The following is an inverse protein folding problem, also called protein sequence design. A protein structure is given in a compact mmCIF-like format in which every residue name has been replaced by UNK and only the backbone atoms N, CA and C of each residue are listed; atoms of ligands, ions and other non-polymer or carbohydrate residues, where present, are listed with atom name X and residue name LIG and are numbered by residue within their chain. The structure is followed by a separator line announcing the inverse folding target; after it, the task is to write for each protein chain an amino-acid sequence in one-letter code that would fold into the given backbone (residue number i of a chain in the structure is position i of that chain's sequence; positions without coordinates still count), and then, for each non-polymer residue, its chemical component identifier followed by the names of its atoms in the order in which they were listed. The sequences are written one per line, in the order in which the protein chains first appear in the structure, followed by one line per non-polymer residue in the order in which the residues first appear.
data_IF_061179684330
#
_entry.id   IF_061179684330
#
_cell.length_a   1.000
_cell.length_b   1.000
_cell.length_c   1.000
_cell.angle_alpha   90.00
_cell.angle_beta   90.00
_cell.angle_gamma   90.00
#
_symmetry.space_group_name_H-M   'P 1'
#
loop_
_entity.id
_entity.type
_entity.pdbx_description
1 polymer ?
#
# COMPACT_ATOMS: atom_id res chain seq x y z
N UNK A 1 -2.92 -4.18 -10.95
CA UNK A 1 -2.73 -2.25 -11.35
C UNK A 1 -2.85 -2.15 -12.22
N UNK A 2 -4.07 -2.74 -13.37
CA UNK A 2 -4.43 -2.65 -14.49
C UNK A 2 -6.25 -2.17 -14.32
N UNK A 3 -6.67 -1.75 -15.58
CA UNK A 3 -7.95 -1.89 -15.43
C UNK A 3 -8.84 -3.03 -15.56
N UNK A 4 -8.21 -4.38 -15.94
CA UNK A 4 -8.67 -5.46 -15.85
C UNK A 4 -7.62 -6.60 -14.55
N UNK A 5 -7.21 -5.98 -13.57
CA UNK A 5 -5.98 -6.88 -13.02
C UNK A 5 -6.71 -7.94 -11.93
N UNK A 6 -8.14 -8.10 -11.73
CA UNK A 6 -9.06 -9.38 -11.48
C UNK A 6 -9.36 -9.96 -12.25
N UNK A 7 -9.38 -9.89 -13.19
CA UNK A 7 -9.85 -10.68 -14.36
C UNK A 7 -8.26 -11.40 -15.69
N UNK A 8 -7.57 -10.81 -14.96
CA UNK A 8 -6.45 -11.42 -15.50
C UNK A 8 -5.42 -12.54 -13.92
N UNK A 9 -6.26 -12.05 -13.44
CA UNK A 9 -5.33 -13.40 -12.15
C UNK A 9 -6.41 -14.44 -11.96
N UNK A 10 -8.09 -13.90 -12.60
CA UNK A 10 -8.40 -15.41 -12.67
C UNK A 10 -7.94 -16.29 -13.60
N UNK A 11 -7.66 -15.38 -14.97
CA UNK A 11 -6.96 -16.20 -16.18
C UNK A 11 -5.96 -16.84 -15.53
N UNK A 12 -4.63 -16.57 -15.01
CA UNK A 12 -3.45 -16.93 -14.71
C UNK A 12 -4.40 -18.35 -13.47
N UNK A 13 -5.01 -17.94 -12.86
CA UNK A 13 -5.34 -19.15 -12.38
C UNK A 13 -5.95 -20.34 -13.17
N UNK A 14 -6.95 -20.04 -14.08
CA UNK A 14 -7.58 -20.86 -15.42
C UNK A 14 -6.05 -21.43 -15.54
N UNK A 15 -5.21 -20.94 -15.98
CA UNK A 15 -4.42 -21.55 -16.86
C UNK A 15 -3.75 -22.61 -16.20
N UNK A 16 -3.46 -22.49 -14.89
CA UNK A 16 -2.68 -23.37 -13.64
C UNK A 16 -3.74 -24.87 -12.99
N UNK A 17 -4.89 -24.47 -13.35
CA UNK A 17 -5.77 -25.28 -12.61
C UNK A 17 -6.09 -26.13 -14.24
N UNK A 18 -6.10 -25.29 -15.82
CA UNK A 18 -6.05 -26.38 -16.79
C UNK A 18 -4.74 -27.19 -17.11
N UNK A 19 -3.94 -26.99 -16.49
CA UNK A 19 -2.32 -28.01 -16.78
C UNK A 19 -2.14 -28.96 -15.43
N UNK A 20 -2.78 -28.57 -14.54
CA UNK A 20 -3.24 -29.35 -13.04
C UNK A 20 -1.17 -28.46 -12.61
N UNK A 21 -1.24 -27.52 -12.17
CA UNK A 21 -0.10 -27.36 -11.41
C UNK A 21 -0.45 -26.16 -10.28
N UNK A 22 -1.31 -27.15 -9.06
CA UNK A 22 -1.61 -27.08 -8.20
C UNK A 22 -1.13 -28.11 -7.42
N UNK A 23 -1.28 -27.90 -5.90
CA UNK A 23 -1.57 -28.79 -5.13
C UNK A 23 -0.18 -29.91 -4.79
N UNK A 24 0.39 -29.28 -5.71
CA UNK A 24 2.11 -30.00 -5.15
C UNK A 24 2.80 -29.39 -4.96
N UNK A 25 4.36 -29.25 -4.53
CA UNK A 25 5.40 -28.68 -4.47
C UNK A 25 6.04 -28.27 -5.93
N UNK A 26 6.64 -27.41 -5.86
CA UNK A 26 7.23 -26.95 -7.50
C UNK A 26 6.36 -25.75 -8.15
N UNK A 27 5.09 -26.02 -7.78
CA UNK A 27 4.05 -25.48 -8.72
C UNK A 27 3.09 -24.56 -8.18
N UNK A 28 2.51 -23.84 -8.51
CA UNK A 28 1.28 -22.97 -8.17
C UNK A 28 1.13 -21.64 -8.24
N UNK A 29 0.50 -20.72 -8.25
CA UNK A 29 -0.01 -19.56 -8.50
C UNK A 29 0.37 -19.15 -7.57
N UNK A 30 1.77 -17.73 -7.63
CA UNK A 30 2.58 -17.73 -6.40
C UNK A 30 1.83 -15.63 -6.59
N UNK A 31 1.00 -15.07 -5.78
CA UNK A 31 1.45 -13.31 -6.06
C UNK A 31 2.64 -13.41 -5.51
N UNK A 32 3.53 -12.78 -5.94
CA UNK A 32 4.23 -11.97 -5.37
C UNK A 32 4.11 -10.47 -4.43
N UNK A 33 3.66 -10.87 -3.47
CA UNK A 33 3.50 -9.66 -2.18
C UNK A 33 4.63 -9.03 -2.10
N UNK A 34 4.37 -7.34 -1.79
CA UNK A 34 5.12 -6.11 -1.86
C UNK A 34 5.98 -5.64 -0.55
N UNK A 35 4.86 -5.47 0.53
CA UNK A 35 5.42 -4.75 1.36
C UNK A 35 5.31 -6.58 2.83
N UNK A 36 6.20 -6.10 3.90
CA UNK A 36 6.58 -7.18 4.63
C UNK A 36 5.18 -8.00 5.16
N UNK A 37 4.72 -7.11 5.53
CA UNK A 37 2.83 -7.33 6.49
C UNK A 37 1.93 -7.39 5.43
N UNK A 38 1.27 -6.92 4.13
CA UNK A 38 0.26 -6.62 3.70
C UNK A 38 -0.41 -7.84 3.53
N UNK A 39 0.18 -9.39 3.82
CA UNK A 39 -0.67 -10.48 4.05
C UNK A 39 -1.26 -10.59 5.10
N UNK A 40 -0.59 -10.38 6.23
CA UNK A 40 -0.60 -9.70 7.36
C UNK A 40 -2.25 -9.37 7.80
N UNK A 41 -1.74 -7.98 7.42
CA UNK A 41 -2.93 -6.52 7.45
C UNK A 41 -4.01 -7.55 7.19
N UNK A 42 -4.19 -7.91 5.99
CA UNK A 42 -5.40 -8.25 5.07
C UNK A 42 -5.85 -9.85 6.27
N UNK A 43 -4.93 -10.32 6.44
CA UNK A 43 -5.61 -11.50 7.61
C UNK A 43 -6.00 -11.13 8.61
N UNK A 44 -5.64 -9.88 8.95
CA UNK A 44 -6.51 -9.04 10.16
C UNK A 44 -7.44 -8.24 10.19
N UNK A 45 -7.96 -8.65 8.76
CA UNK A 45 -9.28 -7.61 8.49
C UNK A 45 -9.28 -6.14 8.20
N UNK A 46 -7.64 -5.82 7.59
CA UNK A 46 -7.69 -4.58 6.95
C UNK A 46 -8.64 -4.03 5.65
N UNK A 47 -9.17 -4.85 5.79
CA UNK A 47 -9.92 -4.47 4.62
C UNK A 47 -11.70 -4.07 5.13
N UNK A 48 -12.56 -2.98 4.40
CA UNK A 48 -13.32 -2.46 4.98
C UNK A 48 -14.77 -3.48 5.03
N UNK A 49 -14.73 -4.53 4.14
CA UNK A 49 -15.78 -5.26 4.64
C UNK A 49 -15.42 -7.16 5.14
N UNK A 50 -14.46 -6.54 5.75
CA UNK A 50 -14.13 -8.34 6.66
C UNK A 50 -13.58 -8.08 7.48
N UNK A 51 -13.62 -9.22 8.81
CA UNK A 51 -12.94 -9.57 9.69
C UNK A 51 -11.85 -10.55 9.75
N UNK A 52 -10.73 -10.42 10.62
CA UNK A 52 -9.96 -11.49 10.81
C UNK A 52 -10.23 -12.78 10.25
N UNK A 53 -9.37 -13.34 9.33
CA UNK A 53 -9.19 -14.71 9.28
C UNK A 53 -10.43 -15.26 7.63
N UNK A 54 -10.15 -13.54 6.77
CA UNK A 54 -11.20 -13.14 5.41
C UNK A 54 -12.88 -13.55 5.94
N UNK A 55 -12.91 -12.95 6.79
CA UNK A 55 -14.84 -13.41 7.41
C UNK A 55 -15.53 -12.37 6.77
N UNK A 56 -16.73 -12.21 6.37
CA UNK A 56 -17.17 -11.22 5.86
C UNK A 56 -18.01 -10.08 6.80
N UNK A 57 -18.04 -8.92 7.22
CA UNK A 57 -18.72 -8.42 8.00
C UNK A 57 -20.44 -8.80 8.24
N UNK A 58 -20.80 -9.10 6.93
CA UNK A 58 -22.43 -9.26 7.22
C UNK A 58 -22.56 -10.58 7.42
N UNK A 59 -21.68 -11.50 8.10
CA UNK A 59 -21.46 -13.16 7.87
C UNK A 59 -22.28 -13.04 9.69
N UNK A 60 -23.69 -12.58 10.01
CA UNK A 60 -24.20 -12.50 11.26
C UNK A 60 -23.47 -13.88 12.55
N UNK A 61 -22.91 -15.01 11.70
CA UNK A 61 -22.45 -16.00 13.00
C UNK A 61 -21.08 -15.37 13.06
N UNK A 62 -20.43 -14.81 12.49
CA UNK A 62 -19.15 -13.85 12.56
C UNK A 62 -19.24 -13.18 13.38
N UNK A 63 -20.48 -12.05 13.15
CA UNK A 63 -20.26 -10.51 13.59
C UNK A 63 -20.69 -11.31 15.08
N UNK A 64 -21.59 -11.87 15.57
CA UNK A 64 -22.05 -12.28 16.61
C UNK A 64 -21.06 -12.81 17.93
N UNK A 65 -19.72 -13.33 17.17
CA UNK A 65 -18.90 -14.06 17.63
C UNK A 65 -17.34 -12.75 18.41
N UNK A 66 -17.59 -11.55 17.36
CA UNK A 66 -16.95 -10.69 17.72
C UNK A 66 -17.27 -9.92 18.80
N UNK A 67 -18.61 -9.60 18.52
CA UNK A 67 -19.39 -8.71 19.35
C UNK A 67 -19.83 -9.25 20.62
N UNK A 68 -19.75 -11.06 21.16
CA UNK A 68 -19.49 -11.37 22.12
C UNK A 68 -17.84 -11.46 23.29
N UNK A 69 -16.74 -11.19 21.93
CA UNK A 69 -15.90 -10.79 22.93
C UNK A 69 -15.76 -9.64 23.08
N UNK A 70 -16.01 -8.48 22.25
CA UNK A 70 -15.60 -7.10 22.47
C UNK A 70 -16.43 -6.19 23.27
N UNK A 71 -17.58 -7.01 23.31
CA UNK A 71 -18.59 -6.17 24.28
C UNK A 71 -19.51 -5.31 23.34
N UNK A 72 -19.38 -4.97 22.09
CA UNK A 72 -19.57 -4.09 21.28
C UNK A 72 -20.72 -4.61 19.91
N UNK A 73 -21.93 -3.73 19.69
CA UNK A 73 -22.27 -4.35 18.53
C UNK A 73 -21.51 -3.60 17.36
N UNK A 74 -21.59 -4.60 16.18
CA UNK A 74 -21.03 -4.41 15.18
C UNK A 74 -21.97 -3.45 13.76
N UNK A 75 -21.23 -2.92 13.15
CA UNK A 75 -21.84 -2.21 11.82
C UNK A 75 -22.11 -3.63 11.07
N UNK A 76 -22.99 -3.92 10.08
CA UNK A 76 -23.00 -5.21 9.37
C UNK A 76 -22.18 -4.76 8.08
N UNK A 77 -22.88 -3.36 7.70
CA UNK A 77 -22.75 -2.78 6.02
C UNK A 77 -21.34 -2.48 6.30
N UNK A 78 -20.37 -2.77 4.67
CA UNK A 78 -18.82 -2.32 4.48
C UNK A 78 -18.68 -1.23 4.54
N UNK A 79 -17.15 -0.38 5.36
CA UNK A 79 -16.97 0.99 5.17
C UNK A 79 -16.28 1.24 3.83
N UNK A 80 -16.02 2.30 3.96
CA UNK A 80 -15.31 3.26 2.97
C UNK A 80 -13.65 2.34 2.28
N UNK A 81 -13.66 2.11 0.78
CA UNK A 81 -12.37 2.00 1.15
C UNK A 81 -11.36 3.95 0.49
N UNK A 82 -10.15 3.65 0.52
CA UNK A 82 -9.49 5.16 0.40
C UNK A 82 -10.05 6.14 -1.04
N UNK A 83 -10.17 5.69 -2.05
CA UNK A 83 -10.81 6.43 -2.98
C UNK A 83 -11.96 6.78 -2.51
N UNK A 84 -12.90 6.19 -1.81
CA UNK A 84 -14.33 6.59 -1.63
C UNK A 84 -14.06 7.57 0.11
N UNK A 85 -13.09 7.38 0.98
CA UNK A 85 -12.84 8.53 1.79
C UNK A 85 -12.88 10.12 1.26
N UNK A 86 -11.77 9.29 0.36
CA UNK A 86 -11.34 11.22 -0.60
C UNK A 86 -12.44 11.46 -1.15
N UNK A 87 -12.99 10.76 -1.86
CA UNK A 87 -14.78 11.44 -2.38
C UNK A 87 -15.41 12.28 -1.73
N UNK A 88 -15.87 11.63 -0.54
CA UNK A 88 -16.87 11.73 1.06
C UNK A 88 -16.35 12.80 1.52
N UNK A 89 -14.85 13.01 1.62
CA UNK A 89 -14.16 13.88 2.07
C UNK A 89 -14.49 15.56 1.38
N UNK A 90 -14.28 15.50 0.25
CA UNK A 90 -14.43 16.39 -1.01
C UNK A 90 -16.20 16.65 -0.88
N UNK A 91 -16.52 15.90 -0.75
CA UNK A 91 -18.44 16.08 -0.45
C UNK A 91 -18.54 16.60 1.01
N UNK A 92 -17.85 16.64 1.74
CA UNK A 92 -18.67 17.09 3.32
C UNK A 92 -18.68 16.11 3.89
N UNK A 93 -18.88 14.88 3.54
CA UNK A 93 -19.40 13.72 4.54
C UNK A 93 -18.02 12.89 5.44
N UNK A 94 -17.23 13.00 5.32
CA UNK A 94 -15.75 12.52 6.13
C UNK A 94 -15.05 13.65 6.35
N UNK A 95 -14.91 13.22 7.51
CA UNK A 95 -14.71 14.92 8.72
C UNK A 95 -13.26 14.10 8.94
N UNK A 96 -13.03 13.01 9.70
CA UNK A 96 -11.95 11.96 10.13
C UNK A 96 -10.93 11.55 9.95
N UNK A 97 -9.81 11.32 10.13
CA UNK A 97 -9.12 10.39 9.49
C UNK A 97 -7.74 9.70 10.17
N UNK A 98 -7.44 8.33 10.98
CA UNK A 98 -6.50 8.03 11.36
C UNK A 98 -5.69 7.27 10.34
N UNK A 99 -4.29 7.91 10.05
CA UNK A 99 -2.99 7.06 9.20
C UNK A 99 -2.18 6.55 10.12
N UNK A 100 -2.15 5.76 9.74
CA UNK A 100 -0.90 4.63 10.59
C UNK A 100 -0.13 3.78 10.00
N UNK A 101 1.22 4.48 9.65
CA UNK A 101 2.21 3.91 8.63
C UNK A 101 2.20 4.04 7.06
N UNK A 102 1.27 4.74 6.30
CA UNK A 102 1.29 5.23 5.37
C UNK A 102 1.09 6.48 5.05
N UNK A 103 1.66 6.88 3.25
CA UNK A 103 1.84 8.02 2.95
C UNK A 103 0.89 8.18 1.69
N UNK A 104 -0.44 8.09 1.75
CA UNK A 104 -1.16 8.70 0.60
C UNK A 104 -0.63 9.83 -0.78
N UNK A 105 -0.22 10.75 0.40
CA UNK A 105 0.17 12.32 -0.41
C UNK A 105 0.99 11.70 -1.68
N UNK A 106 2.12 10.93 -1.21
CA UNK A 106 3.41 10.30 -2.17
C UNK A 106 2.75 9.17 -2.68
N UNK A 107 2.24 8.19 -2.41
CA UNK A 107 2.10 6.67 -2.98
C UNK A 107 0.63 6.54 -3.59
N UNK A 108 -0.99 7.39 -3.28
CA UNK A 108 -1.84 7.56 -4.33
C UNK A 108 -1.96 8.14 -5.50
N UNK A 109 -2.72 7.62 -6.46
CA UNK A 109 -2.93 8.17 -7.73
C UNK A 109 -3.71 9.62 -7.61
N UNK A 110 -3.53 10.63 -8.56
CA UNK A 110 -4.16 11.67 -8.86
C UNK A 110 -3.63 12.86 -7.35
N UNK A 111 -2.67 13.05 -7.58
CA UNK A 111 -2.14 13.17 -6.10
C UNK A 111 -2.97 14.97 -5.68
N UNK A 112 -3.80 15.22 -6.97
CA UNK A 112 -4.55 16.91 -6.71
C UNK A 112 -5.45 16.82 -5.74
N UNK A 113 -6.27 15.64 -6.63
CA UNK A 113 -7.61 15.14 -5.64
C UNK A 113 -7.37 14.86 -4.28
N UNK A 114 -5.94 13.63 -4.05
CA UNK A 114 -6.05 13.48 -2.18
C UNK A 114 -5.47 14.51 -1.88
N UNK A 115 -4.76 15.43 -2.24
CA UNK A 115 -4.66 16.95 -1.14
C UNK A 115 -6.12 17.68 -1.06
N UNK A 116 -6.64 17.87 -1.94
CA UNK A 116 -7.88 18.59 -1.70
C UNK A 116 -8.86 17.73 -0.50
N UNK A 117 -8.61 16.03 -0.69
CA UNK A 117 -9.90 15.61 0.14
C UNK A 117 -8.54 15.50 1.85
N UNK A 118 -7.91 15.60 2.27
CA UNK A 118 -6.68 15.46 3.03
C UNK A 118 -7.32 16.84 3.71
N UNK A 119 -7.02 17.97 3.01
CA UNK A 119 -7.39 19.37 3.44
C UNK A 119 -8.34 19.71 3.58
N UNK A 120 -9.74 19.08 2.85
CA UNK A 120 -10.97 19.51 3.40
C UNK A 120 -11.64 19.05 4.51
N UNK A 121 -10.95 17.78 5.20
CA UNK A 121 -10.98 16.92 6.49
C UNK A 121 -11.02 17.59 7.78
N UNK A 122 -11.48 18.02 8.99
CA UNK A 122 -11.44 18.30 10.04
C UNK A 122 -10.21 17.99 11.07
N UNK A 123 -10.11 17.01 10.97
CA UNK A 123 -9.35 15.95 11.71
C UNK A 123 -8.13 14.87 11.02
N UNK A 124 -7.23 14.67 10.76
CA UNK A 124 -6.58 14.08 10.15
C UNK A 124 -4.77 13.97 11.53
N UNK A 125 -5.19 12.72 11.34
CA UNK A 125 -4.49 12.01 12.62
C UNK A 125 -3.20 11.31 11.84
N UNK A 126 -1.80 11.19 11.90
CA UNK A 126 -0.91 10.54 11.58
C UNK A 126 0.20 10.10 12.43
N UNK A 127 0.44 8.67 12.33
CA UNK A 127 0.95 7.76 13.41
C UNK A 127 1.77 7.21 12.64
N UNK A 128 3.42 7.82 12.67
CA UNK A 128 4.13 7.14 11.64
C UNK A 128 5.19 7.74 12.37
N UNK A 129 6.95 7.28 11.99
CA UNK A 129 8.14 7.53 12.21
C UNK A 129 8.81 8.83 11.81
N UNK A 130 8.37 9.23 11.02
CA UNK A 130 8.83 10.56 10.08
C UNK A 130 8.05 11.57 10.00
N UNK A 131 8.03 12.78 9.99
CA UNK A 131 6.88 13.39 8.96
C UNK A 131 7.20 13.44 7.37
N UNK A 132 6.54 12.89 7.19
CA UNK A 132 6.29 12.51 5.82
C UNK A 132 5.31 13.15 4.62
N UNK A 133 4.81 12.76 3.38
CA UNK A 133 3.77 13.97 2.79
C UNK A 133 2.68 14.20 3.29
N UNK A 134 1.91 13.20 3.69
CA UNK A 134 0.69 13.25 4.64
C UNK A 134 0.35 13.54 5.53
N UNK A 135 1.71 14.26 6.42
CA UNK A 135 1.77 14.37 8.02
C UNK A 135 2.28 16.04 7.49
N UNK A 136 1.91 16.50 6.47
CA UNK A 136 2.06 18.21 5.90
C UNK A 136 0.23 18.32 6.08
N UNK A 137 -0.63 17.51 6.04
CA UNK A 137 -2.12 17.98 6.06
C UNK A 137 -2.37 17.42 7.76
N UNK A 138 -1.84 16.97 8.46
CA UNK A 138 -1.62 16.01 9.52
C UNK A 138 -2.15 17.43 10.86
N UNK A 139 -3.23 17.53 11.73
CA UNK A 139 -3.77 18.56 12.58
C UNK A 139 -2.71 17.65 13.61
N UNK A 140 -2.48 16.37 13.65
CA UNK A 140 -2.45 15.66 15.03
C UNK A 140 -1.62 14.58 14.73
N UNK A 141 0.13 14.76 14.93
CA UNK A 141 1.32 13.58 14.88
C UNK A 141 1.25 12.74 15.80
N UNK A 142 1.19 11.11 15.81
CA UNK A 142 1.81 10.17 16.65
C UNK A 142 3.23 9.83 16.83
N UNK A 143 4.28 10.07 16.96
CA UNK A 143 5.08 9.25 16.40
C UNK A 143 5.45 7.74 16.75
N UNK A 144 4.98 7.04 15.51
CA UNK A 144 5.80 5.40 15.63
C UNK A 144 6.63 4.94 15.99
N UNK A 145 6.65 3.07 16.14
CA UNK A 145 8.30 2.88 16.19
C UNK A 145 8.37 2.41 14.98
N UNK A 146 10.12 2.06 14.96
CA UNK A 146 10.95 1.23 14.39
C UNK A 146 10.32 -0.47 14.54
N UNK A 147 10.97 -1.40 13.61
CA UNK A 147 10.84 -2.99 13.76
C UNK A 147 11.95 -3.03 14.42
N UNK A 148 12.82 -2.16 14.78
CA UNK A 148 13.84 -2.89 15.69
C UNK A 148 13.67 -2.40 17.72
N UNK A 149 12.38 -1.93 17.81
CA UNK A 149 11.47 -0.74 18.93
C UNK A 149 10.81 -2.24 19.23
N UNK A 150 9.82 -2.81 18.33
CA UNK A 150 8.79 -3.66 18.36
C UNK A 150 9.06 -4.53 18.72
N UNK A 151 8.15 -5.52 19.29
CA UNK A 151 7.44 -7.02 19.40
C UNK A 151 6.00 -7.44 18.66
N UNK A 152 5.89 -8.20 18.35
CA UNK A 152 5.30 -8.79 17.74
C UNK A 152 5.56 -9.50 16.32
N UNK A 153 4.81 -9.70 15.05
CA UNK A 153 5.16 -10.65 13.75
C UNK A 153 4.54 -10.00 12.58
N UNK A 154 5.62 -10.41 11.66
CA UNK A 154 5.20 -10.36 10.00
C UNK A 154 4.38 -11.44 9.82
N UNK A 155 3.60 -11.16 8.59
CA UNK A 155 3.12 -12.40 7.81
C UNK A 155 3.40 -12.28 6.48
N UNK A 156 4.42 -12.40 5.97
CA UNK A 156 5.20 -12.34 4.73
C UNK A 156 3.88 -12.76 3.21
N UNK A 157 4.53 -13.22 1.89
CA UNK A 157 4.56 -13.63 0.90
C UNK A 157 3.68 -15.35 0.67
N UNK A 158 4.68 -16.16 1.56
CA UNK A 158 4.41 -17.46 1.38
C UNK A 158 3.57 -17.28 2.91
N UNK A 159 2.36 -16.52 3.74
CA UNK A 159 2.19 -16.53 4.91
C UNK A 159 2.69 -17.24 5.88
N UNK A 160 4.35 -17.12 5.99
CA UNK A 160 4.89 -17.06 7.06
C UNK A 160 4.70 -16.54 8.09
N UNK A 161 4.30 -16.13 8.93
CA UNK A 161 4.48 -15.72 10.40
C UNK A 161 6.10 -16.06 11.03
N UNK A 162 6.52 -14.84 11.55
CA UNK A 162 7.86 -14.67 11.46
C UNK A 162 7.51 -13.31 13.04
N UNK A 163 8.36 -14.17 14.11
CA UNK A 163 8.26 -12.88 15.35
C UNK A 163 9.45 -11.95 14.65
N UNK A 164 8.78 -10.61 15.12
CA UNK A 164 9.34 -9.32 14.81
C UNK A 164 9.74 -9.09 17.12
N UNK A 165 11.76 -9.12 16.89
CA UNK A 165 11.55 -9.06 18.70
C UNK A 165 12.65 -7.64 18.72
N UNK A 166 11.91 -7.26 19.96
CA UNK A 166 12.45 -5.97 20.44
C UNK A 166 14.25 -5.90 20.73
N UNK A 167 14.89 -5.16 20.29
CA UNK A 167 16.30 -5.04 20.55
C UNK A 167 16.55 -3.36 21.05
N UNK A 168 15.88 -2.76 21.01
CA UNK A 168 16.27 -1.27 21.69
C UNK A 168 14.91 -0.93 22.10
N UNK A 169 14.60 0.03 22.93
CA UNK A 169 13.10 0.46 23.39
C UNK A 169 12.75 1.65 22.91
N UNK A 170 11.75 1.74 22.31
CA UNK A 170 10.97 2.90 21.78
C UNK A 170 11.38 3.92 22.08
N UNK A 171 12.00 4.57 21.29
CA UNK A 171 12.14 6.04 21.59
C UNK A 171 11.29 7.24 22.04
N UNK A 172 9.93 7.01 20.96
CA UNK A 172 8.63 7.37 21.77
C UNK A 172 8.11 7.26 22.83
N UNK A 173 8.94 5.97 23.77
CA UNK A 173 8.48 5.94 24.93
C UNK A 173 7.31 4.83 25.28
N UNK A 174 6.65 4.37 23.98
CA UNK A 174 5.46 3.76 23.88
C UNK A 174 5.67 3.09 22.42
N UNK A 175 5.33 1.67 22.94
CA UNK A 175 4.57 0.51 21.76
C UNK A 175 3.80 0.83 20.42
N UNK A 176 3.65 0.72 19.65
CA UNK A 176 2.94 1.57 18.29
C UNK A 176 1.53 0.85 19.12
N UNK A 177 0.85 -0.61 18.92
CA UNK A 177 -0.36 -0.78 19.52
C UNK A 177 -0.72 -0.42 20.80
N UNK A 178 -0.22 0.02 21.84
CA UNK A 178 -0.12 0.78 22.95
C UNK A 178 -0.92 2.37 22.61
N UNK A 179 0.04 3.13 21.80
CA UNK A 179 -0.87 4.25 21.39
C UNK A 179 -2.84 3.96 20.53
N UNK A 180 -2.37 3.01 20.02
CA UNK A 180 -4.18 3.04 19.33
C UNK A 180 -5.03 2.23 21.12
N UNK A 181 -4.07 1.51 21.76
CA UNK A 181 -4.89 1.01 22.55
C UNK A 181 -5.57 2.53 24.12
N UNK A 182 -4.46 3.42 23.89
CA UNK A 182 -4.82 4.68 25.08
C UNK A 182 -5.91 5.56 24.07
N UNK A 183 -5.93 5.50 22.72
CA UNK A 183 -6.96 6.39 21.85
C UNK A 183 -8.24 5.79 22.08
N UNK A 184 -7.90 4.37 21.78
CA UNK A 184 -9.34 3.99 22.32
C UNK A 184 -10.17 3.72 23.72
N UNK A 185 -9.01 4.10 24.23
CA UNK A 185 -9.35 4.32 26.10
C UNK A 185 -9.77 5.34 26.19
N UNK A 186 -9.06 6.70 25.74
CA UNK A 186 -9.60 7.66 25.59
C UNK A 186 -11.00 8.13 24.71
N UNK A 187 -11.24 7.22 23.86
CA UNK A 187 -12.30 7.88 23.32
C UNK A 187 -13.57 7.11 23.84
N UNK A 188 -13.45 6.54 25.19
CA UNK A 188 -14.31 5.58 26.14
C UNK A 188 -14.32 4.00 25.73
N UNK A 189 -13.59 3.41 24.99
CA UNK A 189 -14.01 1.72 24.97
C UNK A 189 -12.45 1.53 25.74
N UNK A 190 -12.20 0.53 26.98
CA UNK A 190 -10.88 0.08 27.46
C UNK A 190 -10.74 -1.01 26.91
N UNK A 191 -9.41 -0.38 26.24
CA UNK A 191 -8.65 -1.55 25.45
C UNK A 191 -7.16 -1.84 26.01
N UNK A 192 -6.97 -2.53 26.78
CA UNK A 192 -5.63 -2.76 27.70
C UNK A 192 -4.78 -4.03 27.17
N UNK A 193 -3.58 -4.23 26.54
CA UNK A 193 -2.69 -5.27 26.91
C UNK A 193 -1.72 -5.23 27.57
N UNK A 194 -0.81 -6.30 28.16
CA UNK A 194 0.50 -5.78 28.75
C UNK A 194 1.45 -6.46 27.60
N UNK A 195 0.90 -7.02 26.73
CA UNK A 195 1.99 -7.62 25.45
C UNK A 195 1.69 -8.25 24.37
N UNK A 196 2.11 -7.63 23.28
CA UNK A 196 1.30 -8.57 21.69
C UNK A 196 1.18 -10.08 21.94
N UNK A 197 1.40 -11.17 22.82
CA UNK A 197 1.30 -12.15 22.93
C UNK A 197 -0.66 -12.06 23.28
N UNK A 198 -0.94 -11.66 23.85
CA UNK A 198 -2.41 -11.16 24.54
C UNK A 198 -3.27 -11.00 23.55
N UNK A 199 -2.61 -10.09 22.50
CA UNK A 199 -3.23 -9.94 20.70
C UNK A 199 -2.87 -11.10 19.92
N UNK A 200 -2.48 -11.65 19.91
CA UNK A 200 -2.39 -13.00 18.92
C UNK A 200 -3.23 -14.14 19.63
N UNK A 201 -3.43 -14.06 21.15
CA UNK A 201 -3.83 -15.04 21.30
C UNK A 201 -5.68 -14.57 21.21
N UNK A 202 -5.91 -13.61 21.61
CA UNK A 202 -7.27 -12.89 20.91
C UNK A 202 -7.43 -13.34 19.43
N UNK A 203 -6.61 -13.15 18.76
CA UNK A 203 -6.83 -13.24 17.05
C UNK A 203 -6.54 -14.82 17.11
N UNK A 204 -6.14 -15.68 17.78
CA UNK A 204 -6.16 -16.68 17.65
C UNK A 204 -7.67 -17.51 17.95
N UNK A 205 -8.14 -17.02 19.26
CA UNK A 205 -9.51 -17.13 20.02
C UNK A 205 -10.78 -17.16 18.99
N UNK A 206 -10.80 -15.94 18.03
CA UNK A 206 -11.76 -15.52 16.60
C UNK A 206 -11.35 -15.83 15.39
N UNK A 207 -10.19 -16.60 15.22
CA UNK A 207 -9.75 -16.44 13.97
C UNK A 207 -9.38 -17.98 13.89
N UNK A 208 -10.51 -18.99 13.10
CA UNK A 208 -10.18 -20.65 12.73
C UNK A 208 -8.37 -20.85 12.19
N UNK A 209 -8.12 -20.69 11.81
CA UNK A 209 -7.34 -20.56 10.70
C UNK A 209 -5.64 -20.33 11.46
N UNK A 210 -5.76 -19.53 12.48
CA UNK A 210 -4.69 -19.12 13.53
C UNK A 210 -4.91 -19.55 14.87
N UNK A 211 -5.88 -20.51 15.05
CA UNK A 211 -6.37 -20.96 16.48
C UNK A 211 -4.84 -21.56 17.07
N UNK A 212 -4.18 -22.16 15.82
CA UNK A 212 -2.99 -22.97 16.77
C UNK A 212 -1.75 -22.11 16.65
N UNK A 213 -1.67 -20.81 16.34
CA UNK A 213 -0.90 -19.83 16.51
C UNK A 213 -0.25 -19.25 17.86
N UNK A 214 0.58 -19.41 18.70
CA UNK A 214 1.00 -18.49 19.86
C UNK A 214 2.55 -18.13 19.75
N UNK A 215 2.97 -17.23 20.98
CA UNK A 215 4.43 -16.73 20.52
C UNK A 215 4.92 -17.61 21.66
N UNK A 216 5.01 -18.78 22.23
CA UNK A 216 5.29 -20.04 22.61
C UNK A 216 5.80 -21.25 21.65
N UNK A 217 4.94 -20.91 20.59
CA UNK A 217 4.94 -21.72 19.13
C UNK A 217 6.10 -21.16 18.33
N UNK A 218 5.55 -20.10 18.18
CA UNK A 218 6.63 -19.33 17.30
C UNK A 218 8.25 -19.61 17.44
N UNK A 219 8.35 -19.40 19.19
CA UNK A 219 9.70 -19.34 19.66
C UNK A 219 10.25 -20.77 19.41
N UNK A 220 9.54 -22.03 19.41
CA UNK A 220 9.58 -23.21 19.48
C UNK A 220 10.22 -23.34 18.23
N UNK A 221 9.09 -23.44 17.15
CA UNK A 221 9.51 -23.41 15.52
C UNK A 221 9.85 -22.34 14.85
N UNK A 222 9.93 -21.08 15.46
CA UNK A 222 10.83 -20.09 14.86
C UNK A 222 10.05 -19.46 13.57
N UNK A 223 9.23 -20.28 12.97
CA UNK A 223 7.95 -19.16 12.12
C UNK A 223 6.96 -20.62 11.94
N UNK A 224 6.11 -20.24 11.30
CA UNK A 224 4.81 -21.11 10.96
C UNK A 224 3.99 -20.08 9.93
N UNK A 225 3.58 -21.38 8.92
CA UNK A 225 3.05 -20.78 7.88
C UNK A 225 1.07 -20.88 8.04
N UNK A 226 0.42 -19.84 7.99
CA UNK A 226 -1.28 -19.95 8.06
C UNK A 226 -1.54 -20.64 6.93
N UNK A 227 -2.39 -21.42 6.99
CA UNK A 227 -3.80 -21.91 8.18
C UNK A 227 -2.88 -22.93 9.24
N UNK A 228 -2.97 -22.51 10.73
CA UNK A 228 -2.30 -23.79 11.62
C UNK A 228 -3.82 -23.63 12.90
N UNK A 229 -3.77 -24.68 11.81
CA UNK A 229 -5.19 -25.41 12.86
C UNK A 229 -4.56 -26.62 14.29
N UNK A 230 -5.19 -27.04 15.10
CA UNK A 230 -5.08 -28.15 15.79
C UNK A 230 -4.36 -29.21 14.99
N UNK A 231 -4.98 -29.58 14.09
CA UNK A 231 -4.74 -30.76 13.41
C UNK A 231 -3.74 -30.50 12.29
N UNK A 232 -3.30 -29.42 11.98
CA UNK A 232 -2.12 -28.75 11.56
C UNK A 232 -1.52 -27.83 11.68
N UNK A 233 -0.74 -28.28 13.56
CA UNK A 233 0.05 -27.79 14.80
C UNK A 233 1.22 -27.06 14.14
N UNK A 234 2.07 -27.52 12.90
CA UNK A 234 3.29 -26.73 12.37
C UNK A 234 2.66 -26.17 10.97
N UNK A 235 1.91 -25.83 11.40
CA UNK A 235 1.48 -24.88 10.52
C UNK A 235 1.23 -25.48 8.70
N UNK A 236 0.38 -24.92 7.37
CA UNK A 236 0.22 -25.66 5.95
C UNK A 236 0.98 -25.02 4.74
N UNK A 237 2.64 -25.38 4.88
CA UNK A 237 3.10 -24.99 3.75
C UNK A 237 2.59 -24.75 2.13
N UNK A 238 1.54 -25.78 2.11
CA UNK A 238 1.19 -25.88 0.45
C UNK A 238 -0.37 -25.56 0.56
N UNK A 239 -0.60 -24.88 -0.24
CA UNK A 239 -2.16 -24.68 -0.42
C UNK A 239 -3.19 -25.66 -1.50
N UNK A 240 -4.12 -26.07 -0.86
CA UNK A 240 -5.15 -26.75 -2.11
C UNK A 240 -4.23 -28.27 -2.57
N UNK A 241 -3.96 -29.07 -1.48
CA UNK A 241 -3.16 -30.12 -1.39
C UNK A 241 -4.59 -30.87 -0.74
N UNK A 242 -4.67 -32.15 -2.01
CA UNK A 242 -6.49 -32.80 -2.52
C UNK A 242 -7.27 -32.05 -3.04
N UNK A 243 -7.47 -31.07 -1.99
CA UNK A 243 -8.95 -30.25 -2.77
C UNK A 243 -8.64 -28.80 -2.81
N UNK A 244 -9.52 -27.81 -3.26
CA UNK A 244 -9.82 -26.82 -3.06
C UNK A 244 -10.90 -26.45 -1.78
N UNK A 245 -9.71 -25.15 -1.46
CA UNK A 245 -10.36 -24.69 -0.31
C UNK A 245 -12.10 -24.44 -0.21
N UNK A 246 -12.72 -24.06 -1.38
CA UNK A 246 -13.93 -24.01 -2.00
C UNK A 246 -14.47 -25.66 -1.99
N UNK A 247 -13.72 -26.44 -2.14
CA UNK A 247 -14.12 -27.97 -2.86
C UNK A 247 -13.58 -27.87 -4.16
N UNK A 248 -14.44 -27.45 -5.29
CA UNK A 248 -13.99 -27.43 -6.29
C UNK A 248 -13.18 -26.43 -6.92
N UNK A 249 -12.28 -26.41 -7.84
CA UNK A 249 -11.90 -25.16 -8.55
C UNK A 249 -12.75 -24.35 -9.52
N UNK A 250 -12.76 -23.14 -10.29
CA UNK A 250 -13.70 -22.19 -10.70
C UNK A 250 -12.93 -21.87 -12.12
N UNK A 251 -13.64 -21.78 -13.05
CA UNK A 251 -12.79 -21.54 -14.27
C UNK A 251 -13.77 -20.59 -15.40
N UNK A 252 -13.24 -18.88 -14.54
CA UNK A 252 -14.02 -17.89 -14.51
C UNK A 252 -13.53 -17.60 -16.46
N UNK A 253 -14.92 -16.66 -16.91
CA UNK A 253 -14.52 -16.36 -18.24
C UNK A 253 -13.69 -14.57 -18.07
N UNK A 254 -12.69 -15.22 -18.99
CA UNK A 254 -11.82 -13.70 -19.03
C UNK A 254 -11.49 -13.12 -20.23
N UNK A 255 -12.96 -12.24 -21.15
CA UNK A 255 -12.55 -11.73 -22.04
C UNK A 255 -11.66 -10.62 -22.17
N UNK A 256 -10.74 -10.05 -23.34
CA UNK A 256 -9.94 -8.86 -23.23
C UNK A 256 -11.19 -7.69 -23.01
N UNK A 257 -11.03 -6.65 -22.78
CA UNK A 257 -11.44 -5.46 -22.77
C UNK A 257 -10.64 -4.64 -22.93
N UNK A 258 -10.95 -3.98 -23.95
CA UNK A 258 -9.60 -2.61 -24.09
C UNK A 258 -9.48 -1.44 -22.92
N UNK A 259 -8.73 -1.12 -22.45
CA UNK A 259 -8.53 -0.45 -21.53
C UNK A 259 -8.96 1.22 -22.10
N UNK A 260 -9.80 2.34 -21.24
CA UNK A 260 -10.03 3.63 -21.71
C UNK A 260 -8.91 4.38 -21.97
N UNK A 261 -7.33 4.00 -20.99
CA UNK A 261 -6.48 4.40 -21.07
C UNK A 261 -6.02 4.44 -22.06
N UNK A 262 -6.26 5.21 -23.35
CA UNK A 262 -5.50 4.93 -24.82
C UNK A 262 -5.13 6.32 -25.06
N UNK A 263 -3.75 5.83 -25.93
CA UNK A 263 -2.50 6.70 -26.63
C UNK A 263 -3.36 7.16 -27.96
N UNK A 264 -3.28 8.63 -27.95
CA UNK A 264 -3.53 9.25 -29.45
C UNK A 264 -2.81 10.50 -29.39
N UNK A 265 -2.90 11.45 -30.82
CA UNK A 265 -1.96 12.32 -31.07
C UNK A 265 -2.24 13.11 -30.09
N UNK A 266 -2.64 13.44 -29.25
CA UNK A 266 -2.57 14.45 -27.97
C UNK A 266 -1.07 13.64 -26.86
N UNK A 267 -1.59 12.68 -26.78
CA UNK A 267 -1.12 11.52 -25.55
C UNK A 267 -0.64 10.69 -26.54
N UNK A 268 0.47 10.90 -27.24
CA UNK A 268 0.82 9.04 -28.04
C UNK A 268 2.18 8.73 -27.41
N UNK A 269 2.33 8.72 -25.97
CA UNK A 269 3.15 7.44 -25.30
C UNK A 269 2.51 7.00 -24.26
N UNK A 270 2.87 5.54 -23.82
CA UNK A 270 2.37 4.96 -22.56
C UNK A 270 3.44 5.15 -21.34
N UNK A 271 2.86 5.36 -20.01
CA UNK A 271 4.01 5.80 -19.06
C UNK A 271 3.49 4.26 -18.15
N UNK A 272 4.52 4.02 -17.69
CA UNK A 272 4.51 2.75 -16.91
C UNK A 272 5.63 3.13 -15.70
N UNK A 273 5.03 3.13 -14.19
CA UNK A 273 5.85 3.58 -13.14
C UNK A 273 6.34 1.86 -12.73
N UNK A 274 7.69 1.83 -11.77
CA UNK A 274 7.98 0.56 -11.25
C UNK A 274 9.19 1.23 -9.79
N UNK A 275 9.88 0.12 -9.86
CA UNK A 275 10.84 0.57 -8.66
C UNK A 275 12.09 0.07 -9.13
N UNK A 276 13.12 0.18 -7.97
CA UNK A 276 14.47 -0.21 -8.13
C UNK A 276 14.76 -0.63 -6.82
N UNK A 277 15.93 -1.59 -6.72
CA UNK A 277 16.53 -2.36 -5.74
C UNK A 277 16.82 -1.44 -4.83
N UNK A 278 17.41 0.07 -4.95
CA UNK A 278 18.18 0.86 -3.26
C UNK A 278 17.17 1.39 -2.77
N UNK A 279 15.74 1.85 -3.14
CA UNK A 279 14.69 2.77 -2.83
C UNK A 279 13.53 2.11 -2.66
N UNK A 280 12.99 2.15 -1.52
CA UNK A 280 11.83 1.12 -1.07
C UNK A 280 10.71 1.89 -1.72
N UNK A 281 9.37 2.23 -2.47
CA UNK A 281 8.46 2.78 -2.25
C UNK A 281 8.65 3.94 -2.06
N UNK A 282 8.23 4.65 -1.55
CA UNK A 282 7.98 6.52 -1.32
C UNK A 282 9.58 6.92 -0.66
N UNK A 283 10.40 6.20 -0.38
CA UNK A 283 11.40 6.26 0.48
C UNK A 283 11.99 6.92 2.04
N UNK A 284 10.49 6.89 2.19
CA UNK A 284 10.59 7.76 3.74
C UNK A 284 11.74 7.40 4.74
N UNK A 285 12.01 5.86 4.54
CA UNK A 285 12.88 5.37 5.17
C UNK A 285 14.35 5.20 4.29
N UNK A 286 14.12 4.77 3.12
CA UNK A 286 15.23 4.70 2.24
C UNK A 286 16.17 5.73 2.08
N UNK A 287 15.64 6.61 1.75
CA UNK A 287 16.17 8.21 1.46
C UNK A 287 16.77 8.73 2.35
N UNK A 288 17.16 8.29 3.98
CA UNK A 288 17.84 8.56 5.02
C UNK A 288 18.97 7.98 5.59
N UNK A 289 19.00 7.13 4.47
CA UNK A 289 20.19 6.22 4.67
C UNK A 289 21.54 6.11 3.55
N UNK A 290 22.50 6.07 3.68
CA UNK A 290 23.60 5.79 2.30
C UNK A 290 22.88 5.35 1.06
N UNK A 291 21.91 4.41 0.94
CA UNK A 291 21.19 4.07 -0.38
C UNK A 291 20.57 5.28 -1.38
N UNK A 292 20.72 6.26 -1.18
CA UNK A 292 20.51 7.60 -1.52
C UNK A 292 21.36 7.82 -2.64
N UNK A 293 22.54 7.05 -2.60
CA UNK A 293 23.90 7.45 -3.22
C UNK A 293 23.66 6.34 -4.41
N UNK A 294 22.88 5.24 -5.06
CA UNK A 294 22.72 4.71 -5.66
C UNK A 294 21.44 5.27 -6.67
N UNK A 295 20.41 5.75 -6.13
CA UNK A 295 19.19 6.37 -6.68
C UNK A 295 18.80 7.93 -6.11
N UNK A 296 19.38 8.55 -6.83
CA UNK A 296 19.73 10.23 -5.96
C UNK A 296 18.33 11.15 -6.58
N UNK A 297 17.96 10.51 -7.86
CA UNK A 297 16.73 11.23 -8.18
C UNK A 297 15.78 10.06 -9.28
N UNK A 298 14.27 10.30 -9.14
CA UNK A 298 14.04 9.44 -10.09
C UNK A 298 13.99 9.85 -11.81
N UNK A 299 14.14 8.92 -12.92
CA UNK A 299 14.48 9.35 -13.77
C UNK A 299 13.43 8.89 -14.75
N UNK A 300 13.60 9.45 -15.88
CA UNK A 300 12.39 9.23 -17.11
C UNK A 300 13.08 8.13 -18.27
N UNK A 301 12.88 6.80 -18.36
CA UNK A 301 13.85 6.10 -19.14
C UNK A 301 12.71 6.30 -20.65
N UNK A 302 13.29 6.55 -21.90
CA UNK A 302 12.87 7.01 -22.94
C UNK A 302 13.92 6.16 -23.85
N UNK A 303 13.18 5.32 -24.83
CA UNK A 303 13.42 4.57 -25.86
C UNK A 303 14.18 5.94 -27.15
N UNK A 304 15.33 5.65 -27.50
CA UNK A 304 15.89 6.60 -28.88
C UNK A 304 15.45 7.02 -29.70
N UNK A 305 14.17 6.04 -30.11
CA UNK A 305 13.81 6.67 -31.48
C UNK A 305 12.27 7.90 -30.89
N UNK A 306 11.97 7.43 -30.12
CA UNK A 306 10.61 8.38 -29.53
C UNK A 306 11.81 9.79 -28.76
N UNK A 307 13.04 9.88 -28.17
CA UNK A 307 13.77 10.84 -27.95
C UNK A 307 14.39 11.46 -29.02
N UNK A 308 14.98 10.76 -30.02
CA UNK A 308 14.91 11.53 -31.44
C UNK A 308 14.04 12.28 -32.07
N UNK A 309 12.41 12.15 -31.99
CA UNK A 309 11.66 12.70 -32.93
C UNK A 309 11.07 13.95 -31.94
N UNK A 310 11.64 13.65 -30.26
CA UNK A 310 11.28 14.89 -29.86
C UNK A 310 12.44 15.87 -29.23
N UNK A 311 13.78 15.59 -29.81
CA UNK A 311 14.90 16.58 -29.40
C UNK A 311 15.09 16.27 -28.23
N UNK A 312 14.88 14.96 -27.31
CA UNK A 312 15.14 14.81 -26.04
C UNK A 312 16.48 14.24 -26.29
N UNK A 313 17.48 14.48 -25.24
CA UNK A 313 18.92 13.99 -25.40
C UNK A 313 19.08 13.60 -23.60
N UNK A 314 20.11 12.16 -23.43
CA UNK A 314 20.11 11.83 -22.36
C UNK A 314 20.84 13.01 -21.39
N UNK A 315 20.25 13.03 -20.08
CA UNK A 315 20.21 13.98 -19.24
C UNK A 315 19.66 15.19 -19.65
N UNK A 316 19.28 15.29 -20.27
CA UNK A 316 17.71 16.29 -20.14
C UNK A 316 16.40 16.53 -19.15
N UNK A 317 16.18 17.45 -19.00
CA UNK A 317 15.02 17.99 -18.38
C UNK A 317 13.65 17.63 -19.44
N UNK A 318 12.67 16.75 -19.29
CA UNK A 318 11.59 16.46 -19.81
C UNK A 318 10.01 16.86 -18.97
N UNK A 319 9.54 17.54 -19.91
CA UNK A 319 8.09 17.75 -19.23
C UNK A 319 6.87 16.67 -19.59
N UNK A 320 6.82 16.00 -18.86
CA UNK A 320 5.55 14.36 -18.91
C UNK A 320 4.40 15.12 -18.64
N UNK A 321 3.20 15.33 -19.73
CA UNK A 321 1.93 15.31 -19.43
C UNK A 321 0.64 14.57 -19.39
N UNK A 322 0.01 14.86 -18.46
CA UNK A 322 -1.02 13.40 -19.13
C UNK A 322 -2.28 14.40 -18.91
N UNK A 323 -3.39 13.56 -18.74
CA UNK A 323 -4.98 14.13 -18.32
C UNK A 323 -5.11 14.63 -16.79
N UNK A 324 -4.49 14.21 -16.03
CA UNK A 324 -4.18 14.33 -14.75
C UNK A 324 -3.63 15.32 -14.57
N UNK A 325 -2.34 15.59 -14.88
CA UNK A 325 -1.23 16.69 -14.59
C UNK A 325 -0.04 16.84 -15.70
N UNK A 326 0.82 17.32 -14.54
CA UNK A 326 1.78 17.57 -15.40
C UNK A 326 3.14 17.56 -14.48
N UNK A 327 4.57 16.69 -14.97
CA UNK A 327 5.65 16.45 -13.72
C UNK A 327 6.43 16.88 -15.01
N UNK A 328 8.08 17.38 -13.98
CA UNK A 328 9.33 17.07 -14.47
C UNK A 328 10.04 16.03 -14.36
N UNK A 329 11.02 15.87 -15.15
CA UNK A 329 12.03 14.29 -14.68
C UNK A 329 13.30 14.75 -15.38
N UNK A 330 14.07 13.75 -15.09
CA UNK A 330 15.42 13.73 -15.76
C UNK A 330 15.24 12.70 -17.08
N UNK A 331 15.84 12.86 -17.95
CA UNK A 331 15.79 11.94 -19.02
C UNK A 331 16.92 10.79 -19.16
N UNK A 332 16.60 9.77 -19.26
CA UNK A 332 17.47 8.23 -19.70
C UNK A 332 17.57 7.35 -20.93
N UNK A 333 17.79 8.53 -21.94
CA UNK A 333 18.12 7.39 -23.44
C UNK A 333 18.09 5.93 -23.19
N UNK A 334 17.69 4.73 -23.27
CA UNK A 334 17.96 3.69 -23.43
C UNK A 334 16.78 2.51 -24.54
N UNK A 335 17.54 1.81 -24.60
CA UNK A 335 16.63 0.40 -25.78
C UNK A 335 15.87 -0.30 -24.43
N UNK A 336 16.17 -0.48 -22.66
CA UNK A 336 15.66 -1.10 -22.32
C UNK A 336 14.04 -1.07 -22.16
N UNK A 337 13.61 -0.02 -22.50
CA UNK A 337 12.06 0.06 -22.60
C UNK A 337 11.70 0.08 -24.39
N UNK A 338 10.39 -0.29 -24.82
CA UNK A 338 10.12 -0.52 -26.30
C UNK A 338 9.42 0.93 -26.72
N UNK A 339 9.89 1.79 -27.85
CA UNK A 339 9.21 2.45 -28.65
C UNK A 339 7.41 2.57 -28.41
N UNK A 340 7.56 3.82 -28.18
CA UNK A 340 6.17 4.69 -27.56
C UNK A 340 5.65 4.10 -25.54
N UNK A 341 6.51 3.54 -25.33
CA UNK A 341 6.63 3.54 -24.20
C UNK A 341 7.48 3.40 -23.25
N UNK A 342 7.31 4.65 -21.93
CA UNK A 342 8.22 5.24 -20.92
C UNK A 342 7.90 4.73 -19.92
N UNK A 343 8.91 4.41 -18.83
CA UNK A 343 9.26 3.92 -17.74
C UNK A 343 9.80 4.77 -16.27
N UNK A 344 9.42 5.17 -15.26
CA UNK A 344 9.59 6.15 -14.59
C UNK A 344 9.48 5.23 -12.35
N UNK A 345 9.70 5.80 -12.07
CA UNK A 345 10.18 5.67 -10.44
C UNK A 345 8.95 6.72 -9.69
N UNK A 346 8.97 6.43 -8.16
CA UNK A 346 8.15 7.35 -7.64
C UNK A 346 8.56 7.25 -6.42
N UNK A 347 9.93 7.07 -6.17
CA UNK A 347 10.74 6.88 -5.00
C UNK A 347 10.77 8.60 -4.17
N UNK A 348 10.77 9.36 -4.73
CA UNK A 348 11.45 10.72 -4.28
C UNK A 348 9.85 11.77 -4.97
N UNK A 349 9.23 12.50 -3.89
CA UNK A 349 7.96 12.78 -4.03
C UNK A 349 8.21 14.05 -4.83
N UNK A 350 8.91 14.81 -5.10
CA UNK A 350 9.33 16.00 -5.89
C UNK A 350 9.40 15.68 -7.02
N UNK A 351 8.94 14.26 -7.64
CA UNK A 351 9.54 13.60 -9.00
C UNK A 351 8.19 13.60 -9.16
N UNK A 352 6.80 13.88 -8.12
CA UNK A 352 5.31 14.08 -8.86
C UNK A 352 4.95 12.72 -9.88
N UNK A 353 5.57 11.57 -9.59
CA UNK A 353 5.38 10.62 -10.73
C UNK A 353 3.20 9.98 -10.43
N UNK A 354 2.85 10.22 -9.40
CA UNK A 354 1.78 9.88 -9.47
C UNK A 354 0.73 11.51 -9.28
N UNK A 355 1.14 12.41 -9.86
CA UNK A 355 0.58 13.57 -10.26
C UNK A 355 -0.24 13.40 -11.63
N UNK A 356 0.37 12.50 -12.38
CA UNK A 356 0.01 12.09 -14.04
C UNK A 356 -0.59 10.92 -14.04
N UNK A 357 -0.91 9.87 -13.10
CA UNK A 357 -1.83 9.01 -13.09
C UNK A 357 -2.88 9.39 -12.96
N UNK A 358 -3.96 8.65 -13.91
CA UNK A 358 -5.14 8.77 -13.49
C UNK A 358 -5.99 7.85 -12.54
N UNK A 359 -7.10 8.34 -12.63
CA UNK A 359 -8.30 7.63 -11.80
C UNK A 359 -8.57 6.42 -12.24
N UNK A 360 -8.14 6.08 -13.14
CA UNK A 360 -8.57 4.16 -13.48
C UNK A 360 -7.83 3.44 -12.67
N UNK A 361 -9.00 2.41 -12.35
CA UNK A 361 -9.06 1.40 -11.27
C UNK A 361 -9.49 -0.24 -12.02
N UNK A 362 -9.06 -0.86 -11.26
CA UNK A 362 -9.56 -2.84 -11.52
C UNK A 362 -10.83 -2.26 -11.24
N UNK A 363 -11.91 -2.71 -11.81
CA UNK A 363 -13.61 -2.98 -11.63
C UNK A 363 -13.71 -3.70 -9.98
N UNK A 364 -13.00 -4.96 -9.48
CA UNK A 364 -13.52 -5.22 -8.46
C UNK A 364 -12.72 -5.06 -6.98
N UNK A 365 -11.54 -4.79 -7.13
CA UNK A 365 -10.91 -4.30 -6.20
C UNK A 365 -10.86 -2.25 -6.08
N UNK A 366 -10.93 -1.67 -7.06
CA UNK A 366 -10.87 -0.17 -7.20
C UNK A 366 -9.20 0.08 -7.07
N UNK A 367 -8.40 -0.82 -7.35
CA UNK A 367 -6.80 -1.10 -7.35
C UNK A 367 -6.35 -0.33 -8.53
N UNK A 368 -5.69 1.33 -7.95
CA UNK A 368 -5.33 1.95 -9.85
C UNK A 368 -5.06 1.66 -10.78
N UNK A 369 -4.70 1.98 -11.87
CA UNK A 369 -4.04 1.60 -13.16
C UNK A 369 -2.38 2.38 -12.98
N UNK A 370 -1.91 2.03 -11.97
CA UNK A 370 -0.17 2.61 -11.99
C UNK A 370 0.24 2.09 -13.18
N UNK A 371 -0.13 1.24 -14.06
CA UNK A 371 0.96 0.85 -14.83
C UNK A 371 0.46 1.04 -16.28
N UNK A 372 -0.21 2.22 -16.89
CA UNK A 372 -0.96 2.63 -18.00
C UNK A 372 -1.20 3.97 -17.86
N UNK A 373 -0.29 4.81 -18.45
CA UNK A 373 -0.90 6.48 -18.30
C UNK A 373 -0.79 7.00 -19.75
N UNK A 374 -1.54 7.47 -20.76
CA UNK A 374 -1.28 8.00 -21.87
C UNK A 374 -0.21 9.26 -21.81
N UNK A 375 0.28 9.65 -21.80
CA UNK A 375 1.03 11.11 -21.61
C UNK A 375 1.66 11.61 -22.77
N UNK A 376 2.03 12.98 -23.06
CA UNK A 376 2.93 13.43 -24.06
C UNK A 376 4.21 14.11 -23.23
N UNK A 377 6.03 13.66 -24.00
CA UNK A 377 7.06 13.48 -23.32
C UNK A 377 7.33 14.68 -23.90
N UNK A 378 7.77 16.05 -23.71
CA UNK A 378 8.63 17.69 -24.52
C UNK A 378 9.80 17.84 -23.26
N UNK A 379 11.02 18.38 -24.28
CA UNK A 379 11.93 19.00 -23.88
C UNK A 379 11.84 20.72 -23.01
N UNK A 380 11.83 20.92 -21.33
CA UNK A 380 11.79 21.75 -20.78
C UNK A 380 13.15 22.42 -20.77
N UNK A 381 12.64 23.48 -19.68
CA UNK A 381 13.87 23.94 -19.33
C UNK A 381 13.83 24.63 -17.95
N UNK A 382 12.52 24.20 -17.15
CA UNK A 382 12.02 24.44 -15.72
C UNK A 382 11.24 23.51 -15.49
N UNK A 383 11.00 23.13 -14.06
CA UNK A 383 10.12 22.15 -13.57
C UNK A 383 8.50 22.38 -13.81
N UNK A 384 7.66 21.68 -13.49
CA UNK A 384 6.25 21.61 -13.28
C UNK A 384 5.55 22.87 -12.14
N UNK A 385 4.74 23.49 -12.72
CA UNK A 385 3.71 24.23 -11.69
C UNK A 385 3.64 23.46 -10.37
N UNK A 386 3.36 22.12 -10.55
CA UNK A 386 2.91 22.03 -9.77
C UNK A 386 4.50 21.10 -8.99
N UNK A 387 4.94 20.96 -8.86
CA UNK A 387 6.76 20.86 -8.53
C UNK A 387 6.76 22.19 -7.95
N UNK A 388 6.54 23.45 -8.69
CA UNK A 388 7.10 24.71 -7.49
C UNK A 388 6.08 25.13 -6.78
N UNK A 389 4.48 24.50 -6.82
CA UNK A 389 3.97 24.52 -5.66
C UNK A 389 4.10 23.39 -4.76
N UNK A 390 4.77 22.25 -5.25
CA UNK A 390 4.80 21.55 -3.55
C UNK A 390 6.05 21.65 -3.34
N UNK A 391 6.99 22.99 -3.86
CA UNK A 391 8.35 23.01 -3.03
C UNK A 391 8.04 24.41 -2.07
N UNK A 392 7.06 25.26 -2.38
CA UNK A 392 6.72 26.21 -1.69
C UNK A 392 5.99 25.92 -0.25
N UNK A 393 4.81 24.57 -0.90
CA UNK A 393 4.21 24.24 0.20
C UNK A 393 5.04 23.24 1.07
N UNK A 394 6.20 22.74 0.66
CA UNK A 394 6.78 22.03 1.69
C UNK A 394 7.64 22.91 2.53
N UNK A 395 8.05 24.03 1.54
CA UNK A 395 9.32 25.01 2.72
C UNK A 395 8.13 25.79 4.04
N UNK A 396 6.83 26.09 3.45
CA UNK A 396 5.78 26.64 4.48
C UNK A 396 5.97 25.27 6.38
N UNK A 397 5.54 24.02 5.07
CA UNK A 397 5.41 23.14 6.53
C UNK A 397 6.42 23.12 7.45
N UNK A 398 7.96 22.97 6.76
CA UNK A 398 9.18 22.98 7.65
C UNK A 398 9.20 24.25 7.99
N UNK A 399 8.83 25.25 7.85
CA UNK A 399 9.01 26.58 8.49
C UNK A 399 8.06 26.24 9.66
N UNK A 400 6.82 26.02 9.81
CA UNK A 400 5.86 25.98 10.67
C UNK A 400 6.54 25.10 11.80
N UNK A 401 6.73 23.73 11.10
CA UNK A 401 7.32 22.56 12.25
C UNK A 401 8.62 23.63 12.78
N UNK A 402 9.41 24.02 12.69
CA UNK A 402 10.99 24.57 12.94
C UNK A 402 10.38 25.78 14.37
N UNK A 403 9.54 26.47 13.63
CA UNK A 403 8.92 27.54 14.65
C UNK A 403 8.24 26.81 15.60
N UNK A 404 7.28 25.53 15.95
CA UNK A 404 6.70 24.89 16.86
C UNK A 404 7.88 24.01 17.83
N UNK A 405 8.71 23.79 17.11
CA UNK A 405 10.12 22.62 17.63
C UNK A 405 10.85 23.95 18.89
N UNK A 406 10.43 25.38 18.18
CA UNK A 406 11.51 26.21 19.19
C UNK A 406 10.63 26.83 20.05
N UNK A 407 9.15 26.73 19.86
CA UNK A 407 7.98 27.54 21.10
C UNK A 407 8.30 26.88 21.84
N UNK A 408 8.39 24.85 21.89
CA UNK A 408 8.33 23.93 22.76
C UNK A 408 9.40 23.70 23.89
#
# INVERSE_FOLDING_TARGET
EHSQGSTMVMGIANLAMATGNLGRPGVGVNPLRGQNNVQGACDMGSFPHELTGYRHLSDEATRRLFEAEWQVALDPEPGYRIPNMFDAAIGGEFKGLYVQGEDFAQSDPDTQHVYAALSAMECVIVQDLFLNETAKFAHVFLPGCSFLEKDGTFTNAERRISPVRKVIAPLSGMDEWDITCRLATAMGYEMRYSHPSEIMDEIARLTPTFRGVSYAKLAELGSIQWPCRDEASAGTPLMHVDEFVRGKGYFAPTPYVPTDERANARYPLLLTTGRVLSQYNVGAQTRRTGAVAYHREDILEIHPTDAQVRGIVDGSWVGLKSRAGETVLRAKVTERVQPGVLYTTFHHPESGANVITTDNSDWATNCPEYKVTAVQAYPVSKPSEWQEMFRRFTAAQQQLSEQALSEA
#
